data_IF_905238915579
#
_entry.id   IF_905238915579
#
_cell.length_a   1.000
_cell.length_b   1.000
_cell.length_c   1.000
_cell.angle_alpha   90.00
_cell.angle_beta   90.00
_cell.angle_gamma   90.00
#
_symmetry.space_group_name_H-M   'P 1'
#
loop_
_entity.id
_entity.type
_entity.pdbx_description
1 polymer ?
#
# COMPACT_ATOMS: atom_id res chain seq x y z
N UNK A 1 23.95 -4.05 24.17
CA UNK A 1 22.75 -4.89 23.82
C UNK A 1 21.88 -4.10 22.84
N UNK A 2 21.91 -4.82 21.62
CA UNK A 2 21.33 -4.26 20.27
C UNK A 2 20.04 -5.08 20.38
N UNK A 3 19.23 -3.47 20.28
CA UNK A 3 17.83 -3.15 19.74
C UNK A 3 17.70 -4.13 18.50
N UNK A 4 16.66 -5.21 18.50
CA UNK A 4 16.44 -5.43 17.12
C UNK A 4 15.37 -4.02 16.98
N UNK A 5 15.94 -3.52 15.66
CA UNK A 5 14.24 -3.47 14.91
C UNK A 5 13.61 -4.64 14.29
N UNK A 6 12.43 -4.84 14.86
CA UNK A 6 11.63 -5.00 14.25
C UNK A 6 10.72 -4.50 13.13
N UNK A 7 11.38 -4.19 12.13
CA UNK A 7 10.47 -4.16 11.01
C UNK A 7 9.92 -5.19 10.58
N UNK A 8 8.33 -5.03 11.01
CA UNK A 8 7.10 -4.74 10.57
C UNK A 8 6.92 -4.47 9.28
N UNK A 9 7.56 -5.42 8.25
CA UNK A 9 7.72 -5.48 6.72
C UNK A 9 6.06 -5.07 6.39
N UNK A 10 5.57 -4.23 5.71
CA UNK A 10 4.38 -4.12 5.49
C UNK A 10 3.72 -6.20 5.34
N UNK A 11 2.79 -6.06 6.45
CA UNK A 11 2.05 -7.71 6.60
C UNK A 11 1.46 -7.39 5.25
N UNK A 12 1.43 -7.33 3.82
CA UNK A 12 1.18 -7.50 2.71
C UNK A 12 0.42 -8.90 3.08
N UNK A 13 -0.86 -9.21 2.76
CA UNK A 13 -1.11 -10.45 3.16
C UNK A 13 -0.56 -11.35 2.31
N UNK A 14 0.10 -12.32 2.90
CA UNK A 14 0.78 -13.22 1.58
C UNK A 14 0.32 -13.27 0.25
N UNK A 15 0.73 -12.75 -0.72
CA UNK A 15 -0.24 -12.82 -1.82
C UNK A 15 0.30 -13.87 -2.53
N UNK A 16 1.52 -15.01 -1.94
CA UNK A 16 1.75 -16.42 -2.44
C UNK A 16 0.56 -16.96 -2.99
N UNK A 17 -0.34 -16.78 -1.49
CA UNK A 17 -1.27 -18.03 -1.79
C UNK A 17 -2.85 -17.28 -2.94
N UNK A 18 -2.17 -16.00 -3.02
CA UNK A 18 -3.76 -15.50 -4.24
C UNK A 18 -3.18 -15.31 -5.65
N UNK A 19 -1.73 -15.29 -5.91
CA UNK A 19 -1.53 -15.48 -7.17
C UNK A 19 -0.45 -16.84 -7.34
N UNK A 20 -1.18 -17.66 -8.48
CA UNK A 20 -1.22 -19.04 -8.55
C UNK A 20 0.11 -19.52 -10.15
N UNK A 21 0.48 -18.26 -10.67
CA UNK A 21 1.10 -18.08 -11.47
C UNK A 21 1.98 -16.66 -11.31
N UNK A 22 3.53 -17.49 -12.14
CA UNK A 22 4.71 -16.48 -11.84
C UNK A 22 4.69 -15.84 -13.47
N UNK A 23 5.06 -15.07 -13.43
CA UNK A 23 4.65 -14.06 -14.92
C UNK A 23 6.15 -14.89 -15.74
N UNK A 24 5.62 -14.66 -17.40
CA UNK A 24 6.48 -15.61 -17.94
C UNK A 24 6.10 -14.86 -19.22
N UNK A 25 7.10 -14.82 -20.66
CA UNK A 25 6.86 -14.01 -21.91
C UNK A 25 5.33 -14.83 -22.50
N UNK A 26 4.78 -15.77 -22.05
CA UNK A 26 4.10 -16.33 -22.92
C UNK A 26 2.52 -16.64 -21.71
N UNK A 27 2.66 -15.97 -20.71
CA UNK A 27 1.28 -15.88 -19.57
C UNK A 27 0.73 -14.62 -19.10
N UNK A 28 1.57 -13.68 -19.89
CA UNK A 28 0.89 -11.93 -19.48
C UNK A 28 -0.50 -11.80 -19.07
N UNK A 29 -1.08 -12.61 -19.62
CA UNK A 29 -2.73 -12.17 -19.85
C UNK A 29 -3.38 -12.71 -18.84
N UNK A 30 -2.92 -13.85 -18.30
CA UNK A 30 -2.96 -14.73 -17.43
C UNK A 30 -2.95 -14.26 -15.74
N UNK A 31 -1.41 -13.70 -15.77
CA UNK A 31 -0.93 -12.82 -14.70
C UNK A 31 -1.40 -11.66 -14.31
N UNK A 32 -1.87 -10.93 -15.67
CA UNK A 32 -2.35 -9.84 -14.87
C UNK A 32 -4.30 -9.60 -14.91
N UNK A 33 -4.66 -11.03 -14.85
CA UNK A 33 -5.76 -10.93 -14.52
C UNK A 33 -6.08 -11.15 -13.24
N UNK A 34 -4.76 -12.38 -12.51
CA UNK A 34 -4.52 -12.51 -10.88
C UNK A 34 -4.03 -11.38 -9.92
N UNK A 35 -3.31 -10.17 -10.93
CA UNK A 35 -3.00 -9.21 -10.17
C UNK A 35 -3.48 -7.95 -10.09
N UNK A 36 -4.47 -7.57 -11.26
CA UNK A 36 -5.56 -6.53 -11.38
C UNK A 36 -6.37 -6.18 -10.43
N UNK A 37 -6.97 -7.16 -9.81
CA UNK A 37 -7.95 -6.95 -8.71
C UNK A 37 -7.18 -6.79 -7.29
N UNK A 38 -5.54 -7.30 -7.44
CA UNK A 38 -4.87 -6.72 -5.71
C UNK A 38 -4.34 -5.36 -5.97
N UNK A 39 -4.04 -4.86 -7.51
CA UNK A 39 -3.40 -3.36 -7.26
C UNK A 39 -4.90 -2.57 -7.45
N UNK A 40 -6.13 -3.05 -7.60
CA UNK A 40 -7.51 -2.37 -7.17
C UNK A 40 -7.66 -1.92 -5.83
N UNK A 41 -7.68 -2.89 -5.38
CA UNK A 41 -7.87 -2.87 -3.72
C UNK A 41 -7.24 -1.77 -3.04
N UNK A 42 -5.56 -2.02 -3.39
CA UNK A 42 -4.54 -1.37 -2.88
C UNK A 42 -4.36 -0.25 -3.13
N UNK A 43 -5.45 0.07 -4.20
CA UNK A 43 -5.18 1.71 -5.29
C UNK A 43 -4.02 1.80 -5.92
N UNK A 44 -2.85 1.16 -5.98
CA UNK A 44 -1.90 0.86 -6.32
C UNK A 44 -1.58 0.83 -8.29
N UNK A 45 -3.06 0.88 -8.88
CA UNK A 45 -3.24 0.99 -10.46
C UNK A 45 -3.23 2.20 -11.00
N UNK A 46 -3.16 2.89 -10.24
CA UNK A 46 -3.86 4.53 -10.59
C UNK A 46 -2.16 4.87 -10.96
N UNK A 47 -1.11 4.34 -10.50
CA UNK A 47 0.14 4.80 -10.24
C UNK A 47 0.49 4.18 -11.44
N UNK A 48 0.42 2.51 -12.08
CA UNK A 48 0.78 2.03 -12.95
C UNK A 48 0.28 2.14 -14.38
N UNK A 49 -0.78 2.39 -14.13
CA UNK A 49 -1.47 3.48 -15.70
C UNK A 49 -0.97 4.45 -16.20
N UNK A 50 -0.67 5.43 -15.18
CA UNK A 50 -0.18 6.79 -15.04
C UNK A 50 -0.71 8.08 -14.67
N UNK A 51 -2.47 7.47 -14.58
CA UNK A 51 -3.15 8.52 -13.73
C UNK A 51 -3.46 8.99 -12.86
N UNK A 52 -1.74 9.27 -11.68
CA UNK A 52 -1.54 9.89 -10.55
C UNK A 52 -0.08 9.17 -10.73
N UNK A 53 0.40 10.94 -10.56
CA UNK A 53 1.85 10.64 -10.10
C UNK A 53 2.68 9.76 -8.83
N UNK A 54 3.83 9.17 -9.31
CA UNK A 54 4.58 8.55 -8.21
C UNK A 54 4.51 9.21 -7.20
N UNK A 55 4.46 8.43 -5.48
CA UNK A 55 4.38 9.41 -4.82
C UNK A 55 6.16 9.70 -4.38
N UNK A 56 6.59 10.64 -3.76
CA UNK A 56 7.78 10.91 -3.25
C UNK A 56 8.52 9.77 -2.30
N UNK A 57 10.06 9.57 -2.87
CA UNK A 57 10.19 8.11 -2.55
C UNK A 57 10.58 8.59 -1.05
N UNK A 58 11.24 9.90 -0.71
CA UNK A 58 11.55 10.02 0.92
C UNK A 58 10.48 11.28 1.38
N UNK A 59 9.78 10.96 2.70
CA UNK A 59 9.14 11.81 3.60
C UNK A 59 9.88 13.08 3.62
N UNK A 60 9.77 14.34 3.83
CA UNK A 60 10.38 15.71 4.23
C UNK A 60 9.84 15.74 5.39
N UNK A 61 10.72 16.09 6.14
CA UNK A 61 10.71 15.85 7.87
C UNK A 61 10.82 17.71 7.38
N UNK A 62 10.32 17.86 8.96
CA UNK A 62 9.77 19.51 9.66
C UNK A 62 10.95 20.49 9.28
N UNK A 63 11.95 20.01 8.80
CA UNK A 63 13.71 20.37 8.88
C UNK A 63 13.51 20.85 6.94
N UNK A 64 12.54 20.72 6.29
CA UNK A 64 13.12 19.92 4.90
C UNK A 64 13.91 19.37 4.25
N UNK A 65 14.49 18.35 5.46
CA UNK A 65 15.66 17.03 4.89
C UNK A 65 14.63 16.00 4.43
N UNK A 66 15.04 14.95 3.69
CA UNK A 66 14.92 13.89 2.92
C UNK A 66 15.16 12.81 4.35
N UNK A 67 13.82 12.21 4.78
CA UNK A 67 14.15 11.09 6.04
C UNK A 67 13.29 9.90 5.13
N UNK A 68 14.22 8.69 5.49
CA UNK A 68 14.47 7.37 4.80
C UNK A 68 13.43 6.58 5.69
N UNK A 69 13.07 7.14 7.02
CA UNK A 69 11.90 7.08 7.79
C UNK A 69 10.82 7.57 7.55
N UNK A 70 9.82 7.07 6.71
CA UNK A 70 8.30 7.42 6.78
C UNK A 70 7.41 7.60 8.04
N UNK A 71 6.18 8.23 8.52
CA UNK A 71 6.20 7.84 9.41
C UNK A 71 5.36 6.56 9.95
N UNK A 72 5.36 6.47 11.48
CA UNK A 72 5.99 4.74 12.17
C UNK A 72 4.16 4.48 11.46
N UNK A 73 4.04 3.25 11.30
CA UNK A 73 2.72 2.13 11.17
C UNK A 73 1.76 2.57 11.92
N UNK A 74 2.18 2.59 12.72
CA UNK A 74 0.57 2.95 13.75
C UNK A 74 0.14 4.28 13.64
N UNK A 75 0.84 5.69 13.17
CA UNK A 75 0.21 6.58 12.92
C UNK A 75 -0.40 6.52 11.31
N UNK A 76 0.21 5.64 10.82
CA UNK A 76 -0.87 4.88 9.18
C UNK A 76 -2.01 4.64 9.71
N UNK A 77 -1.87 3.13 10.40
CA UNK A 77 -2.91 3.27 11.01
C UNK A 77 -4.18 3.61 11.35
N UNK A 78 -3.93 4.35 12.61
CA UNK A 78 -4.81 5.12 13.11
C UNK A 78 -5.50 5.97 12.12
N UNK A 79 -4.76 7.00 11.01
CA UNK A 79 -4.89 7.98 9.98
C UNK A 79 -6.37 6.71 9.47
N UNK A 80 -5.95 5.91 9.02
CA UNK A 80 -7.30 4.75 8.42
C UNK A 80 -8.53 4.89 8.97
N UNK A 81 -8.10 4.18 10.24
CA UNK A 81 -9.00 3.53 11.13
C UNK A 81 -10.31 5.21 11.46
N UNK A 82 -9.25 6.48 11.40
CA UNK A 82 -10.10 7.28 11.75
C UNK A 82 -10.96 7.27 10.71
N UNK A 83 -10.40 7.50 8.94
CA UNK A 83 -11.34 7.49 7.44
C UNK A 83 -12.20 6.78 7.42
N UNK A 84 -12.22 5.12 7.73
CA UNK A 84 -12.82 3.92 8.29
C UNK A 84 -14.21 4.79 8.90
N UNK A 85 -14.14 5.65 10.30
CA UNK A 85 -14.92 5.78 10.96
C UNK A 85 -16.37 7.01 10.28
N UNK A 86 -15.39 7.88 9.87
CA UNK A 86 -16.15 8.97 9.02
C UNK A 86 -17.06 8.27 7.74
N UNK A 87 -16.24 7.37 6.95
CA UNK A 87 -17.21 6.85 6.37
C UNK A 87 -18.48 6.07 6.69
N UNK A 88 -18.09 5.18 7.79
CA UNK A 88 -19.28 4.86 8.39
C UNK A 88 -20.36 5.77 8.93
N UNK A 89 -19.53 6.97 9.51
CA UNK A 89 -20.73 8.21 9.84
C UNK A 89 -21.54 8.77 8.78
N UNK A 90 -21.12 8.60 7.41
CA UNK A 90 -21.56 9.23 6.29
C UNK A 90 -22.42 8.26 5.85
N UNK A 91 -22.48 7.02 6.34
CA UNK A 91 -23.33 5.88 5.69
C UNK A 91 -24.77 6.02 6.53
N UNK A 92 -24.50 6.37 7.65
CA UNK A 92 -25.44 6.11 8.42
C UNK A 92 -26.43 7.71 8.46
N UNK A 93 -25.81 8.42 7.68
CA UNK A 93 -26.66 10.19 7.70
C UNK A 93 -27.33 10.15 6.28
N UNK A 94 -27.46 8.82 5.49
CA UNK A 94 -28.14 8.61 3.97
C UNK A 94 -29.72 7.75 4.91
#
# INVERSE_FOLDING_TARGET
MVSSSSHDALSIPSFSNVITVRLDRNNYPLWFAQILPLLRNCHLLTFIDGSSDCPPAFVIDDAGKPTDAGPPMDQRLEKQNQLLHEVEDWIQKD
#
